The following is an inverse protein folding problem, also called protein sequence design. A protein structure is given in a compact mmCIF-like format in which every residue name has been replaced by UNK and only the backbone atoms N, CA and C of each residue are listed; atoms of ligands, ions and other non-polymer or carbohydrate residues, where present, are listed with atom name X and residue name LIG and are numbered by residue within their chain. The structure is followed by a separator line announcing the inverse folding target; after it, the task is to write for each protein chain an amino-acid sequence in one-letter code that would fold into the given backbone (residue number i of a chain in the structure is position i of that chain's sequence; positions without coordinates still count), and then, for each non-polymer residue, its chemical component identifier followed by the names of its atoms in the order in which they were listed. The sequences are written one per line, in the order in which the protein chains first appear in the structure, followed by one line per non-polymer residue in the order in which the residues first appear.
data_IF_526424725911
#
_entry.id   IF_526424725911
#
_cell.length_a   1.000
_cell.length_b   1.000
_cell.length_c   1.000
_cell.angle_alpha   90.00
_cell.angle_beta   90.00
_cell.angle_gamma   90.00
#
_symmetry.space_group_name_H-M   'P 1'
#
loop_
_entity.id
_entity.type
_entity.pdbx_description
1 polymer ?
#
# COMPACT_ATOMS: atom_id res chain seq x y z
N UNK A 1 -16.02 -8.26 -16.10
CA UNK A 1 -15.57 -8.81 -15.13
C UNK A 1 -14.00 -8.70 -15.57
N UNK A 2 -13.53 -9.25 -16.55
CA UNK A 2 -12.07 -9.31 -16.41
C UNK A 2 -11.12 -7.95 -16.04
N UNK A 3 -11.74 -6.86 -16.23
CA UNK A 3 -11.37 -5.61 -16.10
C UNK A 3 -11.17 -5.46 -14.48
N UNK A 4 -12.05 -5.72 -13.47
CA UNK A 4 -12.39 -5.67 -12.34
C UNK A 4 -10.89 -6.31 -11.75
N UNK A 5 -10.72 -7.81 -12.50
CA UNK A 5 -9.61 -9.00 -11.65
C UNK A 5 -8.77 -8.40 -12.44
N UNK A 6 -8.27 -7.42 -13.06
CA UNK A 6 -6.78 -6.75 -13.94
C UNK A 6 -6.61 -6.21 -13.16
N UNK A 7 -6.97 -4.87 -12.50
CA UNK A 7 -7.09 -4.08 -11.66
C UNK A 7 -6.88 -4.43 -9.85
N UNK A 8 -7.23 -5.43 -9.54
CA UNK A 8 -7.39 -6.40 -8.36
C UNK A 8 -5.60 -7.14 -8.48
N UNK A 9 -5.76 -7.65 -9.36
CA UNK A 9 -4.37 -8.00 -9.50
C UNK A 9 -2.76 -7.00 -9.27
N UNK A 10 -3.25 -6.11 -10.06
CA UNK A 10 -1.78 -4.88 -10.27
C UNK A 10 -2.15 -4.74 -8.58
N UNK A 11 -3.33 -4.14 -7.63
CA UNK A 11 -3.28 -3.96 -6.74
C UNK A 11 -2.22 -4.55 -6.00
N UNK A 12 -2.48 -6.15 -5.69
CA UNK A 12 -1.45 -6.57 -5.13
C UNK A 12 -0.13 -6.62 -5.70
N UNK A 13 0.66 -6.01 -6.47
CA UNK A 13 1.59 -5.95 -6.87
C UNK A 13 2.62 -5.10 -5.68
N UNK A 14 3.47 -5.30 -5.36
CA UNK A 14 4.24 -4.43 -4.51
C UNK A 14 4.87 -3.12 -5.14
N UNK A 15 4.85 -1.96 -4.38
CA UNK A 15 5.37 -0.64 -5.64
C UNK A 15 3.91 -0.04 -6.84
N UNK A 16 3.39 -0.98 -7.03
CA UNK A 16 2.59 -0.54 -7.79
C UNK A 16 1.26 -0.39 -7.24
N UNK A 17 0.56 -1.09 -6.41
CA UNK A 17 -0.18 -1.20 -5.33
C UNK A 17 -1.57 -0.04 -6.05
N UNK A 18 -2.54 0.37 -4.91
CA UNK A 18 -3.40 1.08 -5.09
C UNK A 18 -3.24 2.39 -6.26
N UNK A 19 -1.87 2.59 -5.58
CA UNK A 19 -1.34 3.77 -6.35
C UNK A 19 -1.35 3.92 -8.14
N UNK A 20 -0.89 2.74 -8.49
CA UNK A 20 -0.60 2.09 -9.77
C UNK A 20 -2.16 2.17 -10.23
N UNK A 21 -2.72 0.79 -9.37
CA UNK A 21 -4.17 0.43 -10.06
C UNK A 21 -4.97 1.20 -10.41
N UNK A 22 -5.30 2.66 -9.33
CA UNK A 22 -6.33 3.54 -9.70
C UNK A 22 -5.99 4.20 -10.92
N UNK A 23 -4.96 4.44 -11.22
CA UNK A 23 -4.99 5.27 -12.83
C UNK A 23 -5.23 4.87 -13.61
N UNK A 24 -4.51 2.67 -13.60
CA UNK A 24 -4.71 1.82 -14.69
C UNK A 24 -5.86 1.87 -15.01
N UNK A 25 -7.30 1.85 -13.31
CA UNK A 25 -8.82 2.11 -13.74
C UNK A 25 -9.49 2.84 -14.81
N UNK A 26 -8.67 4.08 -14.38
CA UNK A 26 -8.73 5.27 -15.37
C UNK A 26 -8.75 5.30 -16.97
N UNK A 27 -7.58 4.68 -17.15
CA UNK A 27 -7.32 4.55 -18.10
C UNK A 27 -7.86 3.13 -19.12
N UNK A 28 -8.35 2.14 -18.22
CA UNK A 28 -9.25 1.18 -19.16
C UNK A 28 -10.67 2.01 -19.27
N UNK A 29 -11.14 2.93 -18.25
CA UNK A 29 -12.69 3.38 -18.58
C UNK A 29 -12.28 4.24 -19.45
N UNK A 30 -11.36 5.03 -19.83
CA UNK A 30 -11.14 6.06 -21.08
C UNK A 30 -11.14 5.10 -22.29
N UNK A 31 -10.48 3.81 -22.02
CA UNK A 31 -10.35 3.15 -23.65
C UNK A 31 -11.35 2.27 -23.51
N UNK A 32 -12.46 2.12 -23.04
CA UNK A 32 -13.81 1.38 -23.52
C UNK A 32 -14.71 2.05 -24.53
N UNK A 33 -15.19 0.98 -25.13
CA UNK A 33 -16.27 1.35 -26.28
C UNK A 33 -17.69 2.38 -25.30
N UNK A 34 -17.56 1.01 -24.29
CA UNK A 34 -19.03 1.66 -23.17
C UNK A 34 -18.58 2.02 -22.09
N UNK A 35 -18.20 2.94 -21.85
CA UNK A 35 -17.58 3.50 -20.50
C UNK A 35 -18.70 3.19 -19.08
N UNK A 36 -19.63 3.10 -19.66
CA UNK A 36 -20.54 2.92 -18.42
C UNK A 36 -20.64 1.71 -18.08
N UNK A 37 -20.20 0.76 -18.73
CA UNK A 37 -19.84 -0.83 -18.50
C UNK A 37 -18.89 -0.99 -16.94
N UNK A 38 -18.07 0.24 -17.04
CA UNK A 38 -17.15 0.07 -16.17
C UNK A 38 -17.23 0.78 -14.73
N UNK A 39 -17.97 0.52 -13.80
CA UNK A 39 -18.14 1.34 -12.72
C UNK A 39 -16.79 1.69 -11.55
N UNK A 40 -16.15 2.82 -11.68
CA UNK A 40 -14.86 3.37 -11.09
C UNK A 40 -15.21 2.91 -9.61
N UNK A 41 -16.39 3.13 -8.86
CA UNK A 41 -16.66 2.76 -7.45
C UNK A 41 -16.31 1.07 -7.15
N UNK A 42 -17.01 0.34 -7.87
CA UNK A 42 -16.31 -1.28 -7.82
C UNK A 42 -15.38 -1.43 -7.98
N UNK A 43 -14.52 -0.65 -8.94
CA UNK A 43 -13.12 -0.78 -9.03
C UNK A 43 -12.22 -0.52 -7.65
N UNK A 44 -12.84 0.74 -7.14
CA UNK A 44 -11.75 1.14 -5.96
C UNK A 44 -11.85 0.30 -4.92
N UNK A 45 -13.30 -0.16 -5.14
CA UNK A 45 -13.49 -1.55 -3.59
C UNK A 45 -12.71 -2.37 -4.26
N UNK A 46 -12.81 -3.13 -5.06
CA UNK A 46 -11.88 -4.31 -5.63
C UNK A 46 -10.21 -3.53 -5.44
N UNK A 47 -9.91 -2.57 -5.80
CA UNK A 47 -8.43 -1.95 -5.96
C UNK A 47 -7.95 -2.39 -4.54
N UNK A 48 -8.74 -2.21 -3.21
CA UNK A 48 -8.59 -1.51 -1.89
C UNK A 48 -8.27 -2.99 -1.51
N UNK A 49 -9.52 -4.24 -1.46
CA UNK A 49 -9.50 -5.48 -0.87
C UNK A 49 -8.14 -6.13 -1.59
N UNK A 50 -7.75 -5.89 -3.00
CA UNK A 50 -6.64 -6.52 -3.32
C UNK A 50 -5.36 -5.77 -3.04
N UNK A 51 -5.26 -4.73 -2.53
CA UNK A 51 -3.87 -4.24 -1.57
C UNK A 51 -4.18 -3.92 -0.20
N UNK A 52 -4.72 -4.91 0.62
CA UNK A 52 -4.74 -5.05 1.71
C UNK A 52 -4.89 -6.30 2.01
N UNK A 53 -5.27 -7.14 0.90
CA UNK A 53 -5.08 -9.08 0.88
C UNK A 53 -3.78 -9.18 1.45
N UNK A 54 -2.51 -9.01 0.99
CA UNK A 54 -1.00 -8.99 1.43
C UNK A 54 -0.66 -8.72 2.56
N UNK A 55 -1.25 -7.46 3.15
CA UNK A 55 -1.27 -7.01 4.44
C UNK A 55 -0.86 -7.91 5.60
N UNK A 56 -1.87 -8.70 6.09
CA UNK A 56 -1.61 -9.30 6.95
C UNK A 56 -0.63 -11.02 7.04
N UNK A 57 -0.39 -11.34 5.95
CA UNK A 57 0.79 -11.97 5.75
C UNK A 57 2.02 -11.52 5.34
N UNK A 58 2.10 -10.15 5.34
CA UNK A 58 3.44 -9.33 5.72
C UNK A 58 3.79 -9.18 7.04
N UNK A 59 2.87 -8.49 7.57
CA UNK A 59 2.78 -8.31 9.30
C UNK A 59 3.15 -9.59 9.93
N UNK A 60 3.31 -10.56 9.33
CA UNK A 60 3.37 -11.85 10.05
C UNK A 60 4.60 -12.55 9.88
N UNK A 61 4.64 -12.61 8.58
CA UNK A 61 5.70 -13.19 8.14
C UNK A 61 6.97 -13.04 7.47
N UNK A 62 6.74 -11.24 7.22
CA UNK A 62 8.05 -10.41 6.50
C UNK A 62 8.92 -10.47 7.68
N UNK A 63 8.72 -10.87 8.97
CA UNK A 63 10.15 -10.33 10.30
C UNK A 63 10.86 -11.98 9.87
N UNK A 64 9.97 -13.20 9.86
CA UNK A 64 10.55 -15.04 10.58
C UNK A 64 11.22 -14.55 8.56
N UNK A 65 11.02 -14.12 7.45
CA UNK A 65 11.37 -14.23 6.16
C UNK A 65 12.87 -13.48 5.81
N UNK A 66 12.76 -11.99 7.29
CA UNK A 66 14.43 -11.31 6.96
C UNK A 66 14.98 -12.57 8.08
N UNK A 67 14.52 -13.09 9.27
CA UNK A 67 15.56 -13.29 10.67
C UNK A 67 15.94 -15.03 9.14
N UNK A 68 14.77 -15.56 8.66
CA UNK A 68 15.69 -16.66 7.73
C UNK A 68 16.67 -16.58 6.86
N UNK A 69 16.14 -14.95 6.11
CA UNK A 69 17.04 -14.48 4.96
C UNK A 69 18.76 -14.28 5.10
N UNK A 70 19.30 -13.84 6.97
CA UNK A 70 20.10 -13.17 7.32
C UNK A 70 21.20 -14.36 7.23
N UNK A 71 20.57 -15.87 7.15
CA UNK A 71 21.40 -16.79 7.30
C UNK A 71 22.05 -17.17 5.83
N UNK A 72 21.36 -16.60 4.83
CA UNK A 72 21.50 -17.05 3.59
C UNK A 72 22.84 -16.69 3.26
N UNK A 73 24.16 -17.30 2.91
CA UNK A 73 25.42 -16.41 1.81
C UNK A 73 25.32 -15.23 1.09
N UNK A 74 23.94 -15.27 0.33
CA UNK A 74 24.67 -14.20 -1.09
C UNK A 74 23.39 -13.27 -0.39
N UNK A 75 22.31 -13.43 0.10
CA UNK A 75 21.39 -12.17 1.12
C UNK A 75 21.64 -11.10 2.02
N UNK A 76 22.32 -11.96 2.88
CA UNK A 76 22.63 -11.69 4.36
C UNK A 76 22.44 -10.44 4.71
N UNK A 77 23.45 -9.69 4.03
CA UNK A 77 23.64 -8.14 4.53
C UNK A 77 22.84 -7.22 4.30
N UNK A 78 22.00 -7.64 3.22
CA UNK A 78 20.71 -6.93 2.56
C UNK A 78 20.13 -6.97 4.11
N UNK A 79 19.39 -8.29 4.38
CA UNK A 79 18.38 -8.62 5.27
C UNK A 79 19.13 -8.00 6.76
N UNK A 80 20.44 -8.32 7.15
CA UNK A 80 20.71 -8.02 8.40
C UNK A 80 20.45 -6.16 8.31
N UNK A 81 21.04 -5.40 7.58
CA UNK A 81 20.84 -4.20 7.20
C UNK A 81 19.42 -3.85 7.24
N UNK A 82 18.67 -4.23 6.46
CA UNK A 82 17.36 -4.45 6.88
C UNK A 82 16.70 -4.34 8.43
N UNK A 83 16.66 -5.37 8.86
CA UNK A 83 16.57 -5.37 10.32
C UNK A 83 16.97 -4.41 11.65
N UNK A 84 18.75 -4.06 11.59
CA UNK A 84 19.40 -3.43 12.05
C UNK A 84 18.85 -1.92 11.94
N UNK A 85 18.11 -1.63 10.92
CA UNK A 85 17.53 -0.21 10.73
C UNK A 85 16.33 -0.32 10.98
N UNK A 86 15.90 -1.13 10.66
CA UNK A 86 13.81 -1.57 11.27
C UNK A 86 13.92 -1.58 12.96
N UNK A 87 15.20 -2.10 13.89
CA UNK A 87 14.99 -2.06 15.57
C UNK A 87 15.57 -0.41 15.54
N UNK A 88 16.95 0.02 15.00
CA UNK A 88 17.29 1.23 15.54
C UNK A 88 16.24 2.53 14.99
N UNK A 89 15.46 2.22 13.83
CA UNK A 89 13.95 3.31 13.63
C UNK A 89 13.01 3.21 14.64
N UNK A 90 13.00 1.86 14.84
CA UNK A 90 11.98 1.41 16.10
C UNK A 90 11.70 1.82 17.13
N UNK A 91 13.13 2.06 18.00
CA UNK A 91 13.24 2.05 18.82
C UNK A 91 12.94 3.55 19.12
N UNK A 92 13.70 4.10 18.05
CA UNK A 92 13.60 5.59 18.39
C UNK A 92 11.93 6.35 18.06
N UNK A 93 11.55 5.68 17.13
CA UNK A 93 10.07 5.88 16.91
C UNK A 93 9.08 5.80 18.51
N UNK A 94 9.27 4.45 18.84
CA UNK A 94 8.34 4.32 20.09
C UNK A 94 8.44 5.35 21.02
N UNK A 95 10.15 5.62 21.32
CA UNK A 95 10.14 6.19 22.67
C UNK A 95 9.98 7.53 22.28
N UNK A 96 9.54 8.68 20.85
CA UNK A 96 8.99 9.60 20.40
C UNK A 96 7.69 9.96 20.47
N UNK A 97 6.96 8.71 19.76
CA UNK A 97 5.87 8.85 19.22
C UNK A 97 4.33 8.46 20.21
N UNK A 98 4.81 7.54 21.41
CA UNK A 98 3.33 7.10 21.42
C UNK A 98 2.41 6.83 20.63
N UNK A 99 1.18 7.10 21.05
CA UNK A 99 -0.03 7.13 19.96
C UNK A 99 0.00 7.97 18.74
N UNK A 100 1.57 8.67 18.80
CA UNK A 100 1.73 9.33 17.41
C UNK A 100 2.10 8.39 16.43
N UNK A 101 2.65 7.26 16.60
CA UNK A 101 3.02 5.90 15.63
C UNK A 101 2.14 5.58 14.90
N UNK A 102 0.61 5.69 15.35
CA UNK A 102 -0.03 4.84 14.46
C UNK A 102 -0.65 5.81 13.28
N UNK A 103 -0.61 6.89 13.74
CA UNK A 103 -1.06 8.54 13.30
C UNK A 103 0.52 8.37 11.73
N UNK A 104 1.64 8.15 12.08
CA UNK A 104 2.52 8.42 11.54
C UNK A 104 2.29 7.21 10.25
N UNK A 105 1.86 6.07 11.08
CA UNK A 105 1.81 5.27 10.24
C UNK A 105 1.20 5.22 8.96
N UNK A 106 -0.28 5.64 9.51
CA UNK A 106 -1.29 5.65 8.39
C UNK A 106 -1.03 7.25 7.52
N UNK A 107 -0.11 7.97 7.78
CA UNK A 107 0.11 8.91 6.99
C UNK A 107 1.43 8.84 5.98
N UNK A 108 1.97 8.08 6.34
CA UNK A 108 3.19 7.30 5.79
C UNK A 108 2.81 6.38 4.17
N UNK A 109 1.38 5.33 4.71
CA UNK A 109 0.60 4.77 4.08
C UNK A 109 -0.13 5.34 3.22
N UNK A 110 -1.14 6.86 3.64
CA UNK A 110 -1.82 7.45 3.16
C UNK A 110 -1.26 8.63 2.00
N UNK A 111 0.22 9.01 2.12
CA UNK A 111 0.21 10.20 0.98
C UNK A 111 1.32 9.36 -0.13
N UNK A 112 0.76 9.60 -1.07
CA UNK A 112 1.40 9.15 -2.43
C UNK A 112 2.52 9.51 -2.31
N UNK A 113 3.62 9.05 -1.73
CA UNK A 113 4.98 8.75 -2.36
C UNK A 113 5.75 8.10 -2.75
N UNK A 114 6.66 7.98 -3.41
CA UNK A 114 7.50 6.73 -3.77
C UNK A 114 8.15 6.15 -3.10
N UNK A 115 7.95 4.93 -2.73
CA UNK A 115 8.60 3.78 -1.55
C UNK A 115 7.69 3.85 -0.34
N UNK A 116 6.80 4.78 -0.17
CA UNK A 116 6.06 4.80 0.75
C UNK A 116 4.64 3.76 0.26
N UNK A 117 3.22 3.62 1.82
CA UNK A 117 2.52 2.09 1.12
C UNK A 117 2.06 1.12 1.79
N UNK A 118 0.75 0.33 1.82
CA UNK A 118 0.29 -0.19 2.91
C UNK A 118 1.58 -1.63 3.01
N UNK A 119 2.18 -2.05 1.55
CA UNK A 119 3.21 -3.17 1.75
C UNK A 119 4.90 -2.58 2.54
N UNK A 120 5.02 -1.08 2.53
CA UNK A 120 6.27 -1.23 2.96
C UNK A 120 6.17 -0.53 4.50
N UNK A 121 4.43 0.26 4.77
CA UNK A 121 4.12 0.68 6.09
C UNK A 121 4.26 -0.84 7.04
N UNK A 122 3.49 -1.31 6.47
CA UNK A 122 3.08 -2.95 7.07
C UNK A 122 4.71 -3.52 7.36
N UNK A 123 5.27 -3.48 6.61
CA UNK A 123 6.72 -3.52 6.88
C UNK A 123 7.57 -3.20 7.90
N UNK A 124 7.24 -1.92 8.09
CA UNK A 124 7.91 -1.27 9.55
C UNK A 124 7.08 -1.13 10.44
N UNK A 125 5.72 -1.46 10.24
CA UNK A 125 4.90 -1.89 11.24
C UNK A 125 5.54 -3.13 11.89
N UNK A 126 5.72 -4.21 11.40
CA UNK A 126 6.17 -5.44 11.73
C UNK A 126 7.39 -5.49 12.26
N UNK A 127 8.29 -4.32 11.95
CA UNK A 127 9.42 -4.37 12.42
C UNK A 127 9.93 -3.62 13.72
N UNK A 128 9.10 -3.03 13.83
CA UNK A 128 8.68 -1.90 15.00
C UNK A 128 7.90 -2.55 16.33
N UNK A 129 7.54 -3.74 16.29
CA UNK A 129 6.64 -4.88 17.12
C UNK A 129 5.42 -3.84 17.42
N UNK A 130 4.75 -3.54 16.21
CA UNK A 130 3.42 -2.42 16.76
C UNK A 130 2.49 -3.63 16.95
N UNK A 131 1.29 -2.99 17.11
CA UNK A 131 -0.13 -3.90 18.10
C UNK A 131 -0.51 -3.97 16.47
N UNK A 132 -0.97 -5.50 16.51
CA UNK A 132 -1.20 -5.68 14.89
C UNK A 132 -2.56 -4.80 14.77
N UNK A 133 -3.55 -4.80 15.63
CA UNK A 133 -4.89 -4.55 15.35
C UNK A 133 -4.90 -3.23 15.10
N UNK A 134 -4.03 -2.28 16.00
CA UNK A 134 -4.30 -0.96 15.20
C UNK A 134 -3.43 -0.06 14.49
N UNK A 135 -2.01 -1.47 13.81
CA UNK A 135 -1.32 -1.09 12.72
C UNK A 135 -2.45 -1.17 11.74
N UNK A 136 -3.08 -2.36 11.43
CA UNK A 136 -4.18 -2.65 10.53
C UNK A 136 -5.07 -1.51 10.31
N UNK A 137 -5.72 -0.97 11.40
CA UNK A 137 -6.65 0.36 11.04
C UNK A 137 -5.71 1.05 11.03
N UNK A 138 -5.00 1.78 10.97
CA UNK A 138 -3.92 2.98 10.39
C UNK A 138 -3.71 2.42 9.42
N UNK A 139 -3.25 0.89 8.60
CA UNK A 139 -2.67 1.03 7.04
C UNK A 139 -4.56 0.76 6.26
N UNK A 140 -5.32 0.31 7.06
CA UNK A 140 -6.89 0.78 6.26
C UNK A 140 -7.34 2.15 5.84
N UNK A 141 -6.99 2.78 7.15
CA UNK A 141 -6.99 4.54 6.89
C UNK A 141 -6.16 5.17 6.35
N UNK A 142 -4.67 4.69 5.68
CA UNK A 142 -3.73 4.73 5.20
C UNK A 142 -4.37 4.62 3.54
N UNK A 143 -4.98 3.75 3.35
CA UNK A 143 -4.76 3.26 2.10
C UNK A 143 -6.59 3.77 1.62
N UNK A 144 -7.36 3.96 2.56
CA UNK A 144 -8.50 4.65 2.25
C UNK A 144 -7.75 6.41 1.60
N UNK A 145 -7.32 6.97 2.73
CA UNK A 145 -6.60 8.13 2.06
C UNK A 145 -5.80 8.52 0.71
N UNK A 146 -4.83 7.40 0.82
CA UNK A 146 -4.21 7.05 -0.78
C UNK A 146 -5.63 7.07 -1.97
N UNK A 147 -6.10 6.30 -1.62
CA UNK A 147 -7.23 6.28 -2.72
C UNK A 147 -8.22 7.78 -2.90
N UNK A 148 -8.65 8.34 -1.51
CA UNK A 148 -8.88 9.67 -2.14
C UNK A 148 -7.82 10.72 -2.81
N UNK A 149 -6.98 10.78 -2.54
CA UNK A 149 -5.97 11.75 -2.94
C UNK A 149 -5.15 11.10 -4.46
N UNK A 150 -5.61 10.10 -4.72
CA UNK A 150 -4.67 9.30 -6.10
C UNK A 150 -5.84 9.50 -7.29
N UNK A 151 -7.21 9.18 -6.39
CA UNK A 151 -8.54 9.47 -7.45
C UNK A 151 -8.88 10.70 -7.47
N UNK A 152 -8.40 11.73 -6.49
CA UNK A 152 -8.83 13.43 -7.04
C UNK A 152 -8.43 13.38 -8.44
N UNK A 153 -6.48 13.68 -7.95
CA UNK A 153 -5.39 13.45 -9.03
C UNK A 153 -5.84 12.84 -10.32
N UNK A 154 -6.48 11.57 -10.33
CA UNK A 154 -6.93 11.26 -11.57
C UNK A 154 -8.00 11.78 -12.20
N UNK A 155 -9.01 12.21 -11.47
CA UNK A 155 -10.52 13.10 -12.02
C UNK A 155 -9.47 13.97 -12.14
N UNK A 156 -9.25 15.07 -11.59
CA UNK A 156 -8.12 15.88 -12.62
C UNK A 156 -7.71 15.77 -13.83
N UNK A 157 -7.02 15.16 -13.79
CA UNK A 157 -5.97 14.78 -14.87
C UNK A 157 -6.98 14.13 -15.92
N UNK A 158 -7.43 13.09 -15.52
CA UNK A 158 -8.24 12.32 -17.34
C UNK A 158 -9.55 13.20 -17.05
N UNK A 159 -10.18 13.83 -16.67
CA UNK A 159 -11.14 14.92 -17.04
C UNK A 159 -11.01 15.90 -17.92
N UNK A 160 -9.64 16.43 -17.12
CA UNK A 160 -8.83 17.53 -18.59
C UNK A 160 -8.33 17.10 -19.68
N UNK A 161 -8.36 15.64 -20.25
CA UNK A 161 -7.63 15.04 -21.28
C UNK A 161 -8.68 14.62 -21.65
N UNK A 162 -9.30 13.46 -21.13
CA UNK A 162 -10.45 12.70 -21.98
C UNK A 162 -12.02 12.83 -21.75
N UNK A 163 -12.32 14.51 -20.83
CA UNK A 163 -13.39 15.07 -20.33
C UNK A 163 -14.41 13.63 -19.60
N UNK A 164 -13.96 12.66 -18.89
CA UNK A 164 -14.06 11.83 -18.03
C UNK A 164 -14.46 12.33 -16.58
N UNK A 165 -15.62 12.73 -16.45
CA UNK A 165 -15.89 13.25 -15.38
C UNK A 165 -17.11 11.78 -14.33
#
# INVERSE_FOLDING_TARGET
MKNYLYVFLISMVPLIELRGAIPVAYGIKAAMANPEEFSLLWAYIVIAIGNMLPVPFIFFFARRVLEWGKDKKIIWKFFTWCLEKGHKGGEKLQEKAGRGLYVALLLFVGIPLPGTGAWTGTLAASFLDMDFKKSMLAVIGGVALAGIIVGVLCTLGFGAIFGIN
#
